data_IF_249492202907
#
_entry.id   IF_249492202907
#
_cell.length_a   1.000
_cell.length_b   1.000
_cell.length_c   1.000
_cell.angle_alpha   90.00
_cell.angle_beta   90.00
_cell.angle_gamma   90.00
#
_symmetry.space_group_name_H-M   'P 1'
#
loop_
_entity.id
_entity.type
_entity.pdbx_description
1 polymer ?
#
# COMPACT_ATOMS: atom_id res chain seq x y z
N UNK A 1 -0.74 14.56 -12.28
CA UNK A 1 -1.81 14.12 -11.12
C UNK A 1 -1.21 14.85 -10.05
N UNK A 2 0.05 15.79 -9.55
CA UNK A 2 0.49 15.84 -8.22
C UNK A 2 0.38 16.97 -8.85
N UNK A 3 0.27 17.88 -9.81
CA UNK A 3 0.05 19.34 -10.14
C UNK A 3 -2.02 19.52 -9.46
N UNK A 4 -2.71 18.41 -9.40
CA UNK A 4 -3.91 18.59 -9.22
C UNK A 4 -3.80 18.49 -7.88
N UNK A 5 -3.11 17.76 -7.53
CA UNK A 5 -3.52 17.70 -5.68
C UNK A 5 -2.84 18.75 -4.91
N UNK A 6 -1.46 19.71 -5.60
CA UNK A 6 -1.34 20.59 -5.40
C UNK A 6 -2.12 22.30 -5.37
N UNK A 7 -2.64 21.99 -6.66
CA UNK A 7 -3.97 22.88 -6.78
C UNK A 7 -4.97 22.69 -6.57
N UNK A 8 -5.12 21.90 -5.74
CA UNK A 8 -6.97 21.32 -5.27
C UNK A 8 -7.89 21.15 -6.47
N UNK A 9 -7.48 21.08 -7.53
CA UNK A 9 -8.33 20.24 -8.43
C UNK A 9 -8.59 18.79 -8.88
N UNK A 10 -9.55 19.04 -9.94
CA UNK A 10 -9.35 17.82 -10.04
C UNK A 10 -8.28 16.61 -11.11
N UNK A 11 -8.20 15.96 -10.66
CA UNK A 11 -7.01 15.60 -11.80
C UNK A 11 -7.25 14.82 -13.13
N UNK A 12 -6.75 14.59 -14.63
CA UNK A 12 -7.51 14.87 -15.66
C UNK A 12 -7.78 13.66 -15.70
N UNK A 13 -7.23 12.41 -15.20
CA UNK A 13 -7.86 11.14 -14.66
C UNK A 13 -7.68 10.46 -13.69
N UNK A 14 -8.64 10.19 -12.89
CA UNK A 14 -9.21 9.63 -11.79
C UNK A 14 -8.27 8.09 -11.64
N UNK A 15 -8.63 7.66 -10.23
CA UNK A 15 -8.18 5.92 -9.96
C UNK A 15 -9.33 5.16 -10.25
N UNK A 16 -10.37 5.74 -10.54
CA UNK A 16 -12.01 5.54 -10.87
C UNK A 16 -11.85 4.74 -12.92
N UNK A 17 -11.00 5.51 -13.69
CA UNK A 17 -11.41 5.74 -14.93
C UNK A 17 -10.21 4.71 -15.17
N UNK A 18 -8.89 4.26 -14.54
CA UNK A 18 -8.23 3.50 -14.32
C UNK A 18 -8.95 1.79 -14.08
N UNK A 19 -9.74 1.62 -13.02
CA UNK A 19 -10.49 0.55 -12.37
C UNK A 19 -11.92 0.07 -13.58
N UNK A 20 -12.34 1.44 -14.18
CA UNK A 20 -12.85 1.21 -15.58
C UNK A 20 -12.43 0.04 -16.31
N UNK A 21 -11.29 0.73 -16.97
CA UNK A 21 -10.58 -0.02 -18.14
C UNK A 21 -10.34 -1.37 -17.63
N UNK A 22 -9.68 -1.67 -16.86
CA UNK A 22 -9.12 -2.63 -15.88
C UNK A 22 -10.51 -3.69 -15.81
N UNK A 23 -11.95 -3.54 -15.83
CA UNK A 23 -12.89 -4.20 -15.92
C UNK A 23 -13.52 -4.61 -17.37
N UNK A 24 -12.60 -3.67 -17.80
CA UNK A 24 -13.22 -4.16 -19.73
C UNK A 24 -12.26 -4.84 -20.05
N UNK A 25 -11.01 -4.73 -19.47
CA UNK A 25 -9.70 -5.64 -20.42
C UNK A 25 -10.61 -7.21 -19.36
N UNK A 26 -10.84 -7.27 -18.14
CA UNK A 26 -11.36 -8.81 -18.03
C UNK A 26 -12.26 -8.73 -18.57
N UNK A 27 -13.61 -8.41 -19.14
CA UNK A 27 -14.41 -8.69 -19.55
C UNK A 27 -13.75 -9.15 -21.08
N UNK A 28 -13.07 -8.54 -22.08
CA UNK A 28 -12.28 -8.78 -22.80
C UNK A 28 -11.83 -10.27 -22.71
N UNK A 29 -10.81 -10.39 -22.16
CA UNK A 29 -10.54 -11.51 -21.78
C UNK A 29 -11.32 -12.91 -21.32
N UNK A 30 -12.44 -12.64 -20.46
CA UNK A 30 -13.61 -13.81 -20.16
C UNK A 30 -14.43 -14.03 -21.93
N UNK A 31 -14.35 -12.94 -22.58
CA UNK A 31 -15.27 -13.05 -23.88
C UNK A 31 -14.13 -14.11 -25.04
N UNK A 32 -12.99 -13.75 -24.38
CA UNK A 32 -11.74 -14.57 -25.46
C UNK A 32 -12.03 -16.47 -25.26
N UNK A 33 -12.12 -16.55 -23.78
CA UNK A 33 -12.41 -17.86 -23.34
C UNK A 33 -13.86 -18.45 -23.27
N UNK A 34 -14.61 -17.40 -23.93
CA UNK A 34 -16.10 -18.37 -23.67
C UNK A 34 -16.30 -18.51 -25.50
N UNK A 35 -15.87 -18.15 -25.96
CA UNK A 35 -16.17 -17.51 -27.79
C UNK A 35 -17.34 -16.60 -27.75
N UNK A 36 -17.60 -15.48 -26.76
CA UNK A 36 -19.17 -15.00 -26.40
C UNK A 36 -18.85 -13.72 -26.32
N UNK A 37 -20.04 -13.09 -25.70
CA UNK A 37 -20.05 -11.84 -25.44
C UNK A 37 -20.30 -12.03 -23.62
N UNK A 38 -19.26 -11.33 -23.18
CA UNK A 38 -19.24 -11.22 -21.34
C UNK A 38 -19.25 -9.87 -21.27
N UNK A 39 -20.26 -9.76 -19.92
CA UNK A 39 -20.82 -8.79 -19.55
C UNK A 39 -19.32 -7.52 -18.82
N UNK A 40 -19.00 -6.53 -18.48
CA UNK A 40 -18.11 -5.56 -18.07
C UNK A 40 -18.91 -5.37 -16.36
N UNK A 41 -18.26 -6.12 -15.53
CA UNK A 41 -18.58 -5.87 -14.48
C UNK A 41 -17.70 -4.62 -13.28
N UNK A 42 -18.76 -3.97 -12.90
CA UNK A 42 -18.49 -2.93 -12.36
C UNK A 42 -18.64 -2.94 -10.76
N UNK A 43 -17.88 -3.70 -9.34
CA UNK A 43 -18.20 -3.94 -8.05
C UNK A 43 -17.40 -2.48 -7.26
N UNK A 44 -16.94 -2.18 -7.90
CA UNK A 44 -15.89 -1.15 -7.13
C UNK A 44 -16.19 0.88 -7.53
N UNK A 45 -16.72 1.43 -7.02
CA UNK A 45 -17.23 2.78 -7.29
C UNK A 45 -16.32 3.76 -6.50
N UNK A 46 -15.05 3.45 -5.38
CA UNK A 46 -14.59 4.19 -4.16
C UNK A 46 -15.09 3.75 -3.10
N UNK A 47 -15.14 4.32 -2.10
CA UNK A 47 -15.73 4.09 -1.01
C UNK A 47 -14.42 4.43 0.06
N UNK A 48 -14.84 4.59 0.98
CA UNK A 48 -14.20 5.05 2.45
C UNK A 48 -13.93 4.05 3.29
N UNK A 49 -12.48 3.60 3.00
CA UNK A 49 -11.82 2.23 3.91
C UNK A 49 -11.29 3.00 5.04
N UNK A 50 -11.56 2.60 6.15
CA UNK A 50 -11.02 2.67 7.89
C UNK A 50 -9.69 2.72 7.60
N UNK A 51 -9.40 4.07 7.98
CA UNK A 51 -7.87 3.79 8.26
C UNK A 51 -7.26 2.36 8.92
N UNK A 52 -6.55 2.18 8.15
CA UNK A 52 -6.00 0.86 8.95
C UNK A 52 -4.99 1.64 10.02
N UNK A 53 -5.31 1.07 11.21
CA UNK A 53 -4.72 1.25 12.42
C UNK A 53 -4.20 -0.17 12.71
N UNK A 54 -2.88 0.24 12.02
CA UNK A 54 -1.87 -0.56 12.71
C UNK A 54 -1.67 -0.19 14.34
N UNK A 55 -1.58 -0.72 14.71
CA UNK A 55 -0.42 -0.68 15.91
C UNK A 55 0.88 -1.01 16.12
N UNK A 56 1.81 0.16 15.83
CA UNK A 56 2.91 0.23 15.42
C UNK A 56 3.72 -1.09 16.28
N UNK A 57 4.37 -1.63 16.11
CA UNK A 57 5.44 -2.55 16.41
C UNK A 57 6.49 -1.57 17.02
N UNK A 58 6.75 -2.21 18.34
CA UNK A 58 7.47 -1.30 19.31
C UNK A 58 8.95 -1.99 19.84
N UNK A 59 10.08 -1.47 19.50
CA UNK A 59 11.40 -1.99 19.98
C UNK A 59 12.07 -0.69 20.97
N UNK A 60 12.39 -1.58 22.57
CA UNK A 60 13.01 -0.47 23.33
C UNK A 60 11.94 1.20 23.32
N UNK A 61 10.66 1.07 23.51
CA UNK A 61 10.06 2.08 23.05
C UNK A 61 10.03 3.10 21.86
N UNK A 62 10.78 2.62 21.10
CA UNK A 62 10.70 3.33 19.50
C UNK A 62 10.02 2.66 18.67
N UNK A 63 9.26 3.13 17.73
CA UNK A 63 8.45 2.64 16.60
C UNK A 63 9.14 2.25 15.92
N UNK A 64 8.58 0.60 15.13
CA UNK A 64 9.49 -0.07 14.30
C UNK A 64 9.34 0.78 13.18
N UNK A 65 9.43 1.04 12.12
CA UNK A 65 9.13 1.39 11.14
C UNK A 65 9.31 0.41 9.65
N UNK A 66 10.94 -0.54 9.66
CA UNK A 66 10.86 -1.49 9.10
C UNK A 66 12.13 -2.58 9.56
N UNK A 67 11.51 -3.93 9.19
CA UNK A 67 12.49 -4.72 9.92
C UNK A 67 12.86 -5.31 8.84
N UNK A 68 14.68 -6.06 8.60
CA UNK A 68 14.75 -6.78 7.64
C UNK A 68 15.79 -7.67 8.59
N UNK A 69 15.44 -9.29 7.84
CA UNK A 69 16.66 -10.43 8.44
C UNK A 69 17.53 -10.22 7.37
N UNK A 70 18.92 -10.34 7.77
CA UNK A 70 20.15 -10.18 6.80
C UNK A 70 20.21 -11.28 7.06
N UNK A 71 21.64 -11.80 5.94
CA UNK A 71 21.94 -12.90 5.03
C UNK A 71 22.59 -13.97 6.02
N UNK A 72 23.15 -13.12 7.68
CA UNK A 72 23.98 -13.75 8.46
C UNK A 72 22.92 -14.07 9.78
N UNK A 73 21.80 -13.79 9.55
CA UNK A 73 20.85 -14.22 10.53
C UNK A 73 20.31 -12.36 11.46
N UNK A 74 20.67 -12.01 11.27
CA UNK A 74 21.32 -10.86 12.11
C UNK A 74 19.91 -10.09 11.69
N UNK A 75 19.12 -9.18 12.58
CA UNK A 75 18.19 -8.23 12.48
C UNK A 75 18.23 -6.88 12.31
N UNK A 76 17.92 -6.45 11.26
CA UNK A 76 18.11 -4.54 10.83
C UNK A 76 16.91 -4.14 10.94
N UNK A 77 16.59 -2.89 11.74
CA UNK A 77 15.46 -2.35 12.05
C UNK A 77 15.87 -0.88 11.77
N UNK A 78 14.67 -0.11 11.36
CA UNK A 78 14.40 1.67 11.07
C UNK A 78 13.56 2.06 12.07
N UNK A 79 13.83 2.46 13.15
CA UNK A 79 13.44 2.55 14.52
C UNK A 79 13.09 4.45 14.47
N UNK A 80 11.95 5.22 14.64
CA UNK A 80 11.37 6.28 15.01
C UNK A 80 11.36 6.70 16.40
N UNK A 81 12.00 7.68 17.52
CA UNK A 81 11.64 8.06 18.11
C UNK A 81 10.18 8.67 18.08
N UNK A 82 8.98 8.72 18.85
CA UNK A 82 7.62 9.42 18.64
C UNK A 82 7.92 10.65 19.68
N UNK A 83 8.77 10.99 20.70
CA UNK A 83 9.27 12.19 21.20
C UNK A 83 10.13 12.97 20.41
N UNK A 84 10.79 13.06 19.56
CA UNK A 84 11.93 13.64 18.84
C UNK A 84 11.25 13.30 17.46
N UNK A 85 10.86 12.72 16.88
CA UNK A 85 10.54 12.34 15.42
C UNK A 85 11.77 11.59 14.63
N UNK A 86 13.20 11.63 15.35
CA UNK A 86 14.50 11.39 14.98
C UNK A 86 14.17 9.64 14.58
N UNK A 87 15.03 9.26 13.71
CA UNK A 87 15.05 8.23 12.89
C UNK A 87 16.73 7.28 13.49
N UNK A 88 16.84 5.95 13.86
CA UNK A 88 17.97 5.60 13.70
C UNK A 88 18.08 4.11 12.98
N UNK A 89 19.35 3.46 13.19
CA UNK A 89 19.15 2.02 12.47
C UNK A 89 19.88 1.76 13.90
N UNK A 90 19.36 0.15 13.67
CA UNK A 90 19.61 -0.59 14.80
C UNK A 90 20.27 -2.11 14.14
N UNK A 91 21.17 -3.20 14.90
CA UNK A 91 21.09 -4.43 14.26
C UNK A 91 21.20 -5.40 15.71
N UNK A 92 20.33 -5.91 15.80
CA UNK A 92 20.45 -7.15 16.97
C UNK A 92 20.14 -8.61 16.38
N UNK A 93 20.75 -9.30 17.27
CA UNK A 93 20.95 -10.41 17.09
C UNK A 93 19.74 -11.79 16.85
N UNK A 94 18.29 -11.53 17.62
CA UNK A 94 17.00 -11.86 17.26
C UNK A 94 16.16 -11.08 17.79
N UNK A 95 15.26 -10.45 17.54
CA UNK A 95 14.58 -9.69 17.93
C UNK A 95 13.10 -10.73 19.21
N UNK A 96 13.48 -10.33 19.86
CA UNK A 96 12.74 -11.08 21.48
C UNK A 96 11.34 -10.86 20.92
N UNK A 97 10.30 -12.38 21.30
CA UNK A 97 8.96 -11.73 21.16
C UNK A 97 8.18 -11.85 21.80
#
# INVERSE_FOLDING_TARGET
MFNAMETNTKPIESFYDGYVVNAIMDACFKSVEKHGWAPVELDWRGGTTPRISNTPTMFEGLVVIKQETLPDGRVKMILKDPKTNEFSDRVVAVVNS
#
